data_IF_572925473334
#
_entry.id   IF_572925473334
#
_cell.length_a   1.000
_cell.length_b   1.000
_cell.length_c   1.000
_cell.angle_alpha   90.00
_cell.angle_beta   90.00
_cell.angle_gamma   90.00
#
_symmetry.space_group_name_H-M   'P 1'
#
loop_
_entity.id
_entity.type
_entity.pdbx_description
1 polymer ?
#
# COMPACT_ATOMS: atom_id res chain seq x y z
N UNK A 1 -10.72 -9.10 2.99
CA UNK A 1 -9.28 -9.76 3.36
C UNK A 1 -8.26 -8.87 4.08
N UNK A 2 -7.90 -7.75 2.94
CA UNK A 2 -6.25 -7.18 3.87
C UNK A 2 -6.80 -6.87 5.37
N UNK A 3 -7.50 -6.43 5.72
CA UNK A 3 -7.95 -6.64 7.37
C UNK A 3 -7.35 -7.54 8.01
N UNK A 4 -8.06 -9.43 7.28
CA UNK A 4 -7.32 -10.56 7.75
C UNK A 4 -5.73 -10.76 8.34
N UNK A 5 -5.10 -10.36 6.95
CA UNK A 5 -3.65 -10.51 6.54
C UNK A 5 -2.93 -9.68 8.13
N UNK A 6 -3.42 -8.65 8.35
CA UNK A 6 -2.86 -7.94 9.17
C UNK A 6 -2.91 -8.62 10.89
N UNK A 7 -4.24 -9.03 10.75
CA UNK A 7 -5.01 -9.82 12.11
C UNK A 7 -3.82 -11.01 12.52
N UNK A 8 -3.90 -11.52 11.30
CA UNK A 8 -3.66 -13.27 11.10
C UNK A 8 -1.88 -13.14 11.50
N UNK A 9 -1.19 -12.55 10.20
CA UNK A 9 -0.25 -12.70 9.67
C UNK A 9 1.09 -12.26 10.40
N UNK A 10 0.35 -10.41 10.67
CA UNK A 10 1.50 -9.67 11.03
C UNK A 10 1.98 -9.63 12.33
N UNK A 11 3.17 -9.03 12.48
CA UNK A 11 3.00 -9.07 14.28
C UNK A 11 2.24 -7.69 14.84
N UNK A 12 1.50 -7.65 15.43
CA UNK A 12 0.76 -6.79 16.21
C UNK A 12 1.91 -5.65 16.46
N UNK A 13 3.02 -6.15 17.51
CA UNK A 13 3.99 -5.42 18.28
C UNK A 13 4.70 -4.31 16.75
N UNK A 14 4.90 -4.69 16.00
CA UNK A 14 4.86 -3.71 14.85
C UNK A 14 4.43 -2.71 13.63
N UNK A 15 3.13 -3.20 13.89
CA UNK A 15 1.92 -2.39 13.68
C UNK A 15 1.40 -1.30 14.39
N UNK A 16 1.29 -0.26 13.79
CA UNK A 16 0.85 0.92 15.19
C UNK A 16 0.11 0.94 15.62
N UNK A 17 -1.26 0.40 14.92
CA UNK A 17 -2.85 0.78 15.50
C UNK A 17 -2.91 -0.63 16.10
N UNK A 18 -2.15 -1.53 16.17
CA UNK A 18 -2.48 -3.19 16.71
C UNK A 18 -1.43 -3.11 17.51
N UNK A 19 -0.84 -2.13 17.78
CA UNK A 19 0.48 -2.29 19.06
C UNK A 19 -0.16 -2.67 20.35
N UNK A 20 -1.15 -2.05 20.76
CA UNK A 20 -1.79 -1.61 21.79
C UNK A 20 -2.43 -3.25 22.37
N UNK A 21 -2.97 -4.02 21.40
CA UNK A 21 -3.30 -5.32 21.59
C UNK A 21 -2.79 -6.08 21.40
N UNK A 22 -1.90 -6.43 21.56
CA UNK A 22 -0.04 -7.10 21.12
C UNK A 22 -0.48 -8.08 21.54
N UNK A 23 -1.50 -8.40 23.31
CA UNK A 23 -1.04 -9.91 24.08
C UNK A 23 -2.67 -10.50 23.69
N UNK A 24 -3.44 -10.01 22.93
CA UNK A 24 -4.40 -10.26 22.20
C UNK A 24 -4.42 -11.17 20.83
N UNK A 25 -3.19 -11.03 20.37
CA UNK A 25 -2.54 -11.57 19.06
C UNK A 25 -3.04 -13.07 18.64
N UNK A 26 -4.04 -13.40 17.88
CA UNK A 26 -4.17 -14.91 17.79
C UNK A 26 -2.74 -15.58 17.50
N UNK A 27 -2.36 -16.97 18.30
CA UNK A 27 -1.67 -17.61 18.12
C UNK A 27 -1.43 -18.71 16.71
N UNK A 28 -2.21 -18.58 15.60
CA UNK A 28 -2.15 -18.60 14.23
C UNK A 28 -1.11 -17.71 13.01
N UNK A 29 -0.07 -17.69 13.25
CA UNK A 29 0.74 -16.96 12.30
C UNK A 29 1.04 -18.25 11.01
N UNK A 30 1.06 -17.43 9.99
CA UNK A 30 1.93 -18.20 8.80
C UNK A 30 0.58 -18.77 7.77
N UNK A 31 -0.73 -18.10 7.90
CA UNK A 31 -1.95 -18.73 7.48
C UNK A 31 -1.96 -18.69 5.84
N UNK A 32 -1.13 -17.52 5.66
CA UNK A 32 -0.79 -17.16 4.37
C UNK A 32 0.16 -17.42 3.14
N UNK A 33 1.13 -17.98 4.81
CA UNK A 33 3.04 -18.26 4.08
C UNK A 33 3.02 -17.38 3.66
N UNK A 34 4.07 -17.14 2.46
CA UNK A 34 5.28 -16.65 1.65
C UNK A 34 4.07 -15.43 1.40
N UNK A 35 2.71 -15.76 0.90
CA UNK A 35 2.30 -14.37 0.36
C UNK A 35 1.73 -13.18 1.74
N UNK A 36 1.87 -14.15 2.92
CA UNK A 36 1.60 -13.01 3.74
C UNK A 36 1.62 -11.71 3.94
N UNK A 37 3.21 -10.83 3.86
CA UNK A 37 4.01 -9.90 3.95
C UNK A 37 3.45 -9.31 2.72
N UNK A 38 3.37 -9.56 1.57
CA UNK A 38 3.01 -8.80 0.27
C UNK A 38 1.78 -9.09 -0.14
N UNK A 39 0.63 -9.73 0.41
CA UNK A 39 -0.79 -9.48 0.24
C UNK A 39 -1.19 -7.97 0.62
N UNK A 40 -1.16 -7.37 1.48
CA UNK A 40 -1.64 -6.20 2.37
C UNK A 40 -1.27 -5.05 0.97
N UNK A 41 0.22 -5.05 0.38
CA UNK A 41 -0.13 -3.86 -0.77
C UNK A 41 -0.58 -4.62 -2.01
N UNK A 42 -0.33 -5.65 -2.57
CA UNK A 42 -1.43 -5.86 -3.78
C UNK A 42 -3.12 -5.50 -3.30
N UNK A 43 -3.94 -6.03 -2.20
CA UNK A 43 -5.15 -5.63 -1.86
C UNK A 43 -5.28 -3.93 -1.71
N UNK A 44 -4.15 -3.22 -1.26
CA UNK A 44 -4.61 -1.64 -1.53
C UNK A 44 -4.62 -1.30 -2.73
N UNK A 45 -3.27 -1.57 -3.47
CA UNK A 45 -3.08 -0.87 -4.75
C UNK A 45 -4.06 -1.54 -5.57
N UNK A 46 -4.72 -2.82 -5.25
CA UNK A 46 -6.15 -3.00 -6.07
C UNK A 46 -7.12 -2.27 -6.32
N UNK A 47 -7.09 -2.12 -4.53
CA UNK A 47 -8.63 -1.44 -4.41
C UNK A 47 -8.57 0.35 -4.85
N UNK A 48 -7.32 0.75 -4.29
CA UNK A 48 -7.45 2.38 -4.34
C UNK A 48 -7.02 2.55 -6.01
N UNK A 49 -6.93 1.52 -6.51
CA UNK A 49 -6.81 1.90 -8.18
C UNK A 49 -7.70 1.65 -8.96
N UNK A 50 -8.99 0.62 -8.45
CA UNK A 50 -10.46 0.76 -8.89
C UNK A 50 -11.21 1.23 -7.77
N UNK A 51 -11.11 2.45 -7.17
CA UNK A 51 -11.08 3.68 -6.54
C UNK A 51 -11.30 4.79 -7.68
N UNK A 52 -9.70 4.97 -7.94
CA UNK A 52 -10.00 5.67 -9.14
C UNK A 52 -10.41 5.95 -10.58
N UNK A 53 -9.94 4.38 -10.95
CA UNK A 53 -10.60 3.98 -12.19
C UNK A 53 -12.41 4.65 -12.06
N UNK A 54 -13.03 4.80 -10.85
CA UNK A 54 -14.42 4.45 -10.87
C UNK A 54 -14.48 6.32 -10.80
N UNK A 55 -13.89 6.51 -10.45
CA UNK A 55 -14.00 7.94 -9.92
C UNK A 55 -13.66 9.10 -11.90
N UNK A 56 -12.28 8.58 -12.30
CA UNK A 56 -11.92 9.30 -13.91
C UNK A 56 -13.25 8.60 -14.54
N UNK A 57 -13.84 7.75 -14.74
CA UNK A 57 -14.69 7.16 -15.84
C UNK A 57 -14.50 5.52 -15.96
N UNK A 58 -15.18 5.02 -16.64
CA UNK A 58 -15.46 3.31 -17.00
C UNK A 58 -15.21 3.33 -18.69
N UNK A 59 -13.71 3.57 -18.86
CA UNK A 59 -13.34 3.53 -20.13
C UNK A 59 -11.86 2.93 -19.71
N UNK A 60 -11.52 2.18 -20.90
CA UNK A 60 -10.10 1.89 -21.23
C UNK A 60 -9.06 2.80 -20.85
N UNK A 61 -9.08 3.77 -20.91
CA UNK A 61 -8.31 5.06 -21.19
C UNK A 61 -7.80 5.11 -19.43
N UNK A 62 -9.47 4.99 -18.77
CA UNK A 62 -9.42 5.80 -17.59
C UNK A 62 -8.67 4.51 -16.58
N UNK A 63 -9.23 3.41 -17.10
CA UNK A 63 -8.56 2.38 -15.85
C UNK A 63 -6.83 1.96 -16.25
N UNK A 64 -6.13 2.74 -17.55
CA UNK A 64 -4.77 2.70 -17.52
C UNK A 64 -4.48 3.90 -16.86
N UNK A 65 -5.00 5.12 -16.93
CA UNK A 65 -4.71 6.12 -15.95
C UNK A 65 -4.81 5.97 -14.50
N UNK A 66 -6.06 5.41 -13.91
CA UNK A 66 -6.45 5.65 -12.46
C UNK A 66 -4.85 3.99 -12.07
N UNK A 67 -4.89 3.24 -12.36
CA UNK A 67 -4.11 2.33 -12.48
C UNK A 67 -2.29 2.72 -12.53
N UNK A 68 -2.15 3.27 -13.49
CA UNK A 68 -0.38 4.11 -13.82
C UNK A 68 -0.55 5.11 -12.17
N UNK A 69 -1.41 5.80 -12.06
CA UNK A 69 -1.44 6.79 -11.38
C UNK A 69 -1.60 6.12 -9.97
N UNK A 70 -2.49 5.78 -9.35
CA UNK A 70 -1.60 4.84 -8.09
C UNK A 70 -0.35 3.88 -7.71
N UNK A 71 -0.09 3.02 -9.11
CA UNK A 71 0.89 2.53 -9.00
C UNK A 71 2.19 3.33 -8.75
N UNK A 72 2.43 4.54 -9.36
CA UNK A 72 3.01 6.03 -9.23
C UNK A 72 3.02 6.38 -8.46
N UNK A 73 2.13 6.77 -7.52
CA UNK A 73 1.83 6.55 -5.87
C UNK A 73 2.08 5.74 -5.27
N UNK A 74 1.43 4.68 -5.14
CA UNK A 74 2.70 3.34 -4.18
C UNK A 74 4.07 3.27 -4.45
N UNK A 75 4.86 3.16 -5.90
CA UNK A 75 5.92 2.95 -5.91
C UNK A 75 6.89 4.08 -5.54
N UNK A 76 6.29 5.45 -5.66
CA UNK A 76 7.25 6.92 -4.82
C UNK A 76 7.35 6.65 -3.68
N UNK A 77 6.10 6.39 -2.53
CA UNK A 77 6.57 6.26 -1.25
C UNK A 77 7.23 4.67 -1.04
N UNK A 78 7.43 3.51 -1.59
CA UNK A 78 8.06 2.61 -1.54
C UNK A 78 9.73 2.98 -1.81
N UNK A 79 9.85 4.10 -3.12
CA UNK A 79 10.98 4.51 -3.09
C UNK A 79 11.42 5.36 -2.40
N UNK A 80 10.64 6.57 -1.33
CA UNK A 80 11.04 7.49 -0.64
C UNK A 80 11.61 6.31 0.79
N UNK A 81 11.46 5.40 1.36
CA UNK A 81 11.70 4.63 2.14
C UNK A 81 13.30 3.76 1.84
N UNK A 82 13.57 3.79 0.70
CA UNK A 82 15.22 3.41 0.13
C UNK A 82 15.97 4.15 1.39
N UNK A 83 16.58 3.58 2.03
CA UNK A 83 17.82 4.23 2.71
C UNK A 83 18.54 5.61 2.09
N UNK A 84 18.73 5.41 1.31
CA UNK A 84 19.65 6.55 0.68
C UNK A 84 18.68 8.14 0.52
N UNK A 85 17.14 7.58 0.32
CA UNK A 85 16.37 8.85 0.35
C UNK A 85 16.13 9.20 2.33
N UNK A 86 15.68 8.26 2.78
CA UNK A 86 15.49 8.47 4.21
C UNK A 86 16.45 9.55 5.08
N UNK A 87 16.97 9.72 4.48
CA UNK A 87 18.55 10.25 5.02
C UNK A 87 17.91 11.76 4.71
N UNK A 88 17.67 12.18 3.49
CA UNK A 88 17.05 13.13 3.03
C UNK A 88 15.87 14.06 4.35
N UNK A 89 15.21 13.19 4.97
CA UNK A 89 14.38 13.05 6.05
C UNK A 89 14.91 13.29 7.59
N UNK A 90 15.68 13.23 7.75
CA UNK A 90 16.28 12.55 9.23
C UNK A 90 16.83 14.10 9.45
N UNK A 91 17.52 14.78 8.63
CA UNK A 91 17.88 16.26 8.93
C UNK A 91 17.23 17.17 8.78
N UNK A 92 15.95 16.97 8.27
CA UNK A 92 14.37 18.40 8.68
C UNK A 92 12.83 17.87 9.07
N UNK A 93 13.27 17.28 10.38
CA UNK A 93 12.13 17.32 10.94
C UNK A 93 11.00 18.02 11.27
N UNK A 94 9.83 17.65 10.82
CA UNK A 94 9.03 18.46 10.47
C UNK A 94 7.77 18.54 11.79
N UNK A 95 8.07 19.35 12.61
CA UNK A 95 6.62 19.29 13.50
C UNK A 95 5.30 18.91 13.49
N UNK A 96 4.84 18.17 13.95
CA UNK A 96 3.07 17.40 13.38
C UNK A 96 2.00 18.95 13.73
N UNK A 97 2.58 20.02 14.74
CA UNK A 97 1.84 21.47 15.12
C UNK A 97 1.87 22.06 13.76
N UNK A 98 3.09 22.12 12.97
CA UNK A 98 3.30 23.02 11.72
C UNK A 98 2.72 22.45 10.38
N UNK A 99 2.91 21.37 10.24
CA UNK A 99 2.28 20.39 9.00
C UNK A 99 2.18 19.04 9.67
N UNK A 100 0.77 18.87 9.76
CA UNK A 100 0.20 17.23 10.42
C UNK A 100 0.58 16.33 9.25
N UNK A 101 0.16 17.06 7.83
CA UNK A 101 0.44 15.60 6.94
C UNK A 101 1.62 15.29 6.95
N UNK A 102 2.72 16.13 6.31
CA UNK A 102 3.93 16.17 6.07
C UNK A 102 4.68 15.35 7.03
N UNK A 103 3.93 15.84 8.54
CA UNK A 103 4.70 14.53 9.45
C UNK A 103 4.54 12.91 9.46
N UNK A 104 3.02 12.99 9.11
CA UNK A 104 2.33 11.97 8.92
C UNK A 104 3.52 11.00 7.89
N UNK A 105 3.81 11.89 6.46
CA UNK A 105 4.67 11.36 5.74
C UNK A 105 5.65 10.96 6.12
N UNK A 106 6.58 11.61 6.66
CA UNK A 106 8.00 11.84 6.78
C UNK A 106 8.51 10.64 7.72
N UNK A 107 6.90 10.59 9.34
CA UNK A 107 7.50 9.41 9.85
C UNK A 107 6.96 8.24 8.55
N UNK A 108 5.82 7.86 8.19
CA UNK A 108 5.49 6.49 7.37
C UNK A 108 7.11 6.29 6.64
N UNK A 109 7.68 7.47 5.58
CA UNK A 109 9.33 7.22 5.59
C UNK A 109 10.42 6.83 6.32
N UNK A 110 10.31 7.18 7.27
CA UNK A 110 11.55 7.08 8.20
C UNK A 110 11.23 5.67 9.23
N UNK A 111 9.64 5.85 9.17
CA UNK A 111 9.39 4.03 9.93
C UNK A 111 9.67 2.77 9.05
N UNK A 112 9.23 3.03 7.57
CA UNK A 112 9.71 2.02 6.71
C UNK A 112 10.42 1.66 6.29
N UNK A 113 10.83 0.54 5.44
CA UNK A 113 11.82 -0.29 4.50
C UNK A 113 11.31 -0.36 3.26
N UNK A 114 12.22 -0.14 2.01
CA UNK A 114 12.57 -0.22 1.09
C UNK A 114 11.96 -2.13 1.11
N UNK A 115 11.24 -2.33 0.17
CA UNK A 115 10.86 -3.95 0.05
C UNK A 115 10.18 -4.26 -1.54
N UNK A 116 11.38 -4.39 -2.21
CA UNK A 116 10.69 -4.78 -4.21
C UNK A 116 9.39 -5.70 -3.82
N UNK A 117 9.53 -6.69 -3.06
CA UNK A 117 8.09 -7.22 -2.74
C UNK A 117 6.86 -6.77 -3.03
N UNK A 118 6.51 -5.47 -2.36
CA UNK A 118 5.88 -4.89 -1.76
C UNK A 118 5.57 -3.89 -3.66
N UNK A 119 6.40 -3.92 -4.29
CA UNK A 119 6.54 -3.00 -5.02
C UNK A 119 5.88 -3.82 -6.00
N UNK A 120 6.48 -4.93 -6.60
CA UNK A 120 5.92 -6.10 -7.25
C UNK A 120 3.82 -6.34 -7.13
N UNK A 121 3.70 -6.88 -5.63
CA UNK A 121 2.56 -6.90 -5.18
C UNK A 121 1.66 -5.55 -5.63
N UNK A 122 2.02 -4.08 -5.71
CA UNK A 122 1.21 -3.11 -5.72
C UNK A 122 1.22 -3.00 -7.59
N UNK A 123 2.04 -3.19 -8.02
CA UNK A 123 1.83 -3.26 -9.73
C UNK A 123 1.12 -4.57 -10.33
N UNK A 124 0.94 -5.89 -9.26
CA UNK A 124 0.02 -6.49 -10.06
C UNK A 124 -0.93 -6.29 -9.33
N UNK A 125 -1.79 -5.57 -8.41
CA UNK A 125 -2.89 -5.00 -8.00
C UNK A 125 -3.49 -4.60 -9.07
N UNK A 126 -2.79 -3.12 -9.37
CA UNK A 126 -3.42 -2.03 -10.22
C UNK A 126 -3.17 -3.04 -11.42
N UNK A 127 -2.69 -3.79 -12.03
CA UNK A 127 -2.86 -4.54 -13.36
C UNK A 127 -3.87 -5.52 -12.82
N UNK A 128 -4.37 -6.05 -12.08
CA UNK A 128 -5.62 -6.63 -12.25
C UNK A 128 -6.85 -5.68 -12.03
N UNK A 129 -6.84 -4.54 -11.14
CA UNK A 129 -7.81 -3.66 -11.67
C UNK A 129 -7.65 -2.85 -12.31
N UNK A 130 -7.06 -2.80 -13.32
CA UNK A 130 -7.73 -2.60 -14.87
C UNK A 130 -7.90 -3.88 -15.98
N UNK A 131 -6.88 -4.71 -15.85
CA UNK A 131 -7.66 -6.05 -16.16
C UNK A 131 -9.45 -5.65 -16.57
N UNK A 132 -9.61 -6.12 -15.24
CA UNK A 132 -11.14 -6.12 -14.34
C UNK A 132 -11.99 -5.26 -14.84
N UNK A 133 -11.71 -4.12 -14.99
CA UNK A 133 -12.43 -2.78 -15.54
C UNK A 133 -12.09 -2.69 -17.55
N UNK A 134 -11.37 -3.28 -17.93
CA UNK A 134 -11.65 -2.99 -19.34
C UNK A 134 -12.12 -4.18 -19.73
N UNK A 135 -12.34 -5.28 -19.25
CA UNK A 135 -13.52 -6.27 -19.85
C UNK A 135 -15.05 -5.99 -19.51
N UNK A 136 -15.47 -4.79 -18.64
CA UNK A 136 -16.89 -4.71 -18.98
C UNK A 136 -17.38 -3.83 -20.10
N UNK A 137 -16.37 -3.23 -20.73
CA UNK A 137 -16.52 -2.57 -22.36
C UNK A 137 -16.51 -3.22 -22.86
N UNK A 138 -16.88 -4.97 -23.13
CA UNK A 138 -16.25 -5.70 -24.84
C UNK A 138 -18.44 -5.61 -25.10
N UNK A 139 -18.71 -4.68 -26.11
CA UNK A 139 -19.62 -4.70 -26.63
C UNK A 139 -20.68 -5.86 -26.90
N UNK A 140 -21.63 -6.02 -27.00
CA UNK A 140 -22.75 -7.26 -27.10
C UNK A 140 -22.40 -7.79 -28.45
#
# INVERSE_FOLDING_TARGET
>A
MGGLVYVVDRDWTSTQFLAAFAGLQPGVSGLFGPLGPVLPSFLHAYAFALLLILLIGRTRRAAAVGAGAWFACAAALEFLQAPSLQRLFIDHAVPASAAPLLHSIQSYVLNGHFDPGDLVAAGLGCAAASAISSVREAPP
#
